data_IF_636132374316
#
_entry.id   IF_636132374316
#
_cell.length_a   1.000
_cell.length_b   1.000
_cell.length_c   1.000
_cell.angle_alpha   90.00
_cell.angle_beta   90.00
_cell.angle_gamma   90.00
#
_symmetry.space_group_name_H-M   'P 1'
#
loop_
_entity.id
_entity.type
_entity.pdbx_description
1 polymer ?
#
# COMPACT_ATOMS: atom_id res chain seq x y z
N UNK A 1 -18.91 29.56 14.88
CA UNK A 1 -17.75 28.63 14.72
C UNK A 1 -16.63 28.83 13.78
N UNK A 2 -15.68 29.70 14.21
CA UNK A 2 -14.32 29.43 13.15
C UNK A 2 -14.09 28.19 12.89
N UNK A 3 -14.33 27.48 11.83
CA UNK A 3 -13.49 26.15 12.07
C UNK A 3 -12.28 26.27 11.39
N UNK A 4 -10.91 25.92 11.94
CA UNK A 4 -9.35 25.88 11.70
C UNK A 4 -9.16 24.82 10.67
N UNK A 5 -9.43 25.12 9.34
CA UNK A 5 -8.60 24.28 8.68
C UNK A 5 -7.13 23.63 8.68
N UNK A 6 -6.10 24.15 9.44
CA UNK A 6 -4.86 23.69 9.84
C UNK A 6 -4.92 22.02 10.56
N UNK A 7 -5.66 22.08 11.32
CA UNK A 7 -5.33 20.60 11.93
C UNK A 7 -5.42 19.62 11.21
N UNK A 8 -6.55 19.37 10.33
CA UNK A 8 -7.10 18.93 9.14
C UNK A 8 -6.40 18.53 7.81
N UNK A 9 -5.41 19.73 7.33
CA UNK A 9 -4.48 19.10 6.60
C UNK A 9 -3.11 18.78 7.21
N UNK A 10 -3.19 18.56 8.29
CA UNK A 10 -1.90 18.28 9.16
C UNK A 10 -2.23 16.19 9.17
N UNK A 11 -3.40 16.45 9.65
CA UNK A 11 -3.98 14.87 9.51
C UNK A 11 -3.64 14.09 8.20
N UNK A 12 -4.18 15.25 7.24
CA UNK A 12 -4.18 14.40 6.23
C UNK A 12 -2.64 14.23 5.72
N UNK A 13 -1.77 14.70 6.13
CA UNK A 13 -0.33 14.62 5.48
C UNK A 13 0.58 13.48 6.47
N UNK A 14 -0.18 13.18 7.53
CA UNK A 14 0.05 12.05 9.04
C UNK A 14 -0.30 11.11 8.27
N UNK A 15 -1.61 10.90 8.18
CA UNK A 15 -2.09 9.60 7.33
C UNK A 15 -1.54 9.13 5.77
N UNK A 16 -1.28 10.46 5.22
CA UNK A 16 -0.43 10.32 3.63
C UNK A 16 1.23 9.51 4.04
N UNK A 17 1.98 10.11 5.11
CA UNK A 17 3.25 9.47 5.93
C UNK A 17 3.13 8.23 5.85
N UNK A 18 2.23 7.86 6.90
CA UNK A 18 2.00 6.75 7.57
C UNK A 18 1.83 5.58 6.59
N UNK A 19 1.09 5.63 5.67
CA UNK A 19 0.68 4.98 4.37
C UNK A 19 2.06 4.72 3.27
N UNK A 20 2.90 6.06 3.21
CA UNK A 20 4.04 5.29 2.44
C UNK A 20 4.93 4.72 3.29
N UNK A 21 5.17 4.83 4.39
CA UNK A 21 5.90 4.07 5.27
C UNK A 21 6.07 2.49 5.29
N UNK A 22 4.39 2.43 5.69
CA UNK A 22 3.86 1.02 5.36
C UNK A 22 3.82 0.41 4.14
N UNK A 23 3.85 0.95 2.68
CA UNK A 23 4.01 0.79 1.79
C UNK A 23 5.39 0.32 0.94
N UNK A 24 6.41 1.15 1.69
CA UNK A 24 7.82 0.97 1.48
C UNK A 24 7.78 -0.73 2.01
N UNK A 25 7.30 -0.72 3.19
CA UNK A 25 7.52 -2.47 3.91
C UNK A 25 6.92 -3.44 3.27
N UNK A 26 5.78 -3.05 2.48
CA UNK A 26 5.12 -4.41 2.13
C UNK A 26 5.79 -4.67 0.71
N UNK A 27 6.43 -3.45 -0.12
CA UNK A 27 6.94 -3.62 -0.89
C UNK A 27 8.51 -4.37 -0.72
N UNK A 28 8.76 -3.79 0.18
CA UNK A 28 10.37 -4.70 0.46
C UNK A 28 10.40 -6.38 0.57
N UNK A 29 9.00 -6.25 1.67
CA UNK A 29 8.72 -7.66 1.73
C UNK A 29 8.05 -8.75 0.70
N UNK A 30 7.41 -7.50 -0.06
CA UNK A 30 6.49 -8.48 -0.96
C UNK A 30 8.01 -8.78 -2.35
N UNK A 31 8.68 -7.97 -2.57
CA UNK A 31 9.75 -8.17 -3.37
C UNK A 31 11.02 -9.39 -3.13
N UNK A 32 11.00 -9.52 -2.01
CA UNK A 32 11.93 -10.28 -1.16
C UNK A 32 11.36 -11.76 -1.25
N UNK A 33 10.04 -11.66 -1.13
CA UNK A 33 9.80 -13.41 -1.09
C UNK A 33 8.96 -13.48 -2.71
N UNK A 34 9.34 -12.78 -3.62
CA UNK A 34 8.92 -13.17 -4.74
C UNK A 34 10.29 -12.95 -5.61
N UNK A 35 11.85 -12.76 -5.15
CA UNK A 35 12.77 -12.69 -5.59
C UNK A 35 13.30 -13.98 -4.77
N UNK A 36 13.02 -14.66 -3.49
CA UNK A 36 13.22 -16.01 -3.28
C UNK A 36 12.77 -17.39 -3.91
N UNK A 37 11.51 -16.52 -4.16
CA UNK A 37 10.81 -18.07 -5.42
C UNK A 37 11.41 -18.14 -6.91
N UNK A 38 11.51 -17.04 -7.28
CA UNK A 38 12.08 -17.33 -8.61
C UNK A 38 13.23 -17.40 -8.63
N UNK A 39 14.47 -17.29 -7.61
CA UNK A 39 15.87 -17.53 -7.36
C UNK A 39 15.99 -19.34 -7.28
N UNK A 40 14.70 -19.58 -6.30
CA UNK A 40 14.83 -21.14 -5.77
C UNK A 40 14.19 -22.26 -6.88
N UNK A 41 13.11 -21.21 -7.86
CA UNK A 41 12.42 -22.17 -8.82
C UNK A 41 13.72 -22.10 -10.23
N UNK A 42 14.26 -21.05 -10.11
CA UNK A 42 15.33 -20.98 -11.47
C UNK A 42 16.40 -21.89 -10.96
N UNK A 43 17.36 -22.09 -10.23
CA UNK A 43 17.89 -22.31 -10.00
C UNK A 43 18.77 -23.85 -9.60
N UNK A 44 17.33 -24.19 -9.20
CA UNK A 44 17.45 -25.67 -8.82
C UNK A 44 17.84 -26.88 -9.55
N UNK A 45 19.26 -27.48 -9.06
CA UNK A 45 20.33 -27.51 -10.26
C UNK A 45 19.42 -29.87 -10.75
N UNK A 46 18.65 -29.93 -9.42
CA UNK A 46 18.26 -31.27 -8.97
C UNK A 46 17.28 -31.90 -9.43
N UNK A 47 16.49 -31.02 -9.79
CA UNK A 47 15.10 -31.17 -10.34
C UNK A 47 14.01 -31.47 -9.53
N UNK A 48 14.31 -31.31 -8.27
CA UNK A 48 13.34 -31.71 -6.58
C UNK A 48 12.06 -30.55 -7.12
N UNK A 49 10.84 -30.41 -6.62
CA UNK A 49 10.12 -29.71 -6.59
C UNK A 49 9.88 -29.20 -5.81
N UNK A 50 10.72 -28.34 -4.52
CA UNK A 50 10.72 -27.45 -3.62
C UNK A 50 9.38 -26.48 -3.93
N UNK A 51 8.51 -26.15 -4.98
CA UNK A 51 7.86 -25.50 -5.43
C UNK A 51 6.99 -26.06 -6.46
N UNK A 52 5.63 -26.36 -6.57
CA UNK A 52 4.77 -27.24 -7.08
C UNK A 52 4.81 -26.12 -8.96
N UNK A 53 4.70 -27.22 -9.48
CA UNK A 53 4.48 -26.97 -11.33
C UNK A 53 3.14 -25.59 -11.65
N UNK A 54 2.11 -26.29 -10.98
CA UNK A 54 1.24 -25.54 -11.08
C UNK A 54 0.66 -24.44 -9.96
N UNK A 55 1.61 -22.94 -10.09
CA UNK A 55 1.85 -22.19 -8.61
C UNK A 55 1.43 -20.79 -9.28
N UNK A 56 0.40 -20.24 -8.55
CA UNK A 56 0.42 -18.55 -9.11
C UNK A 56 0.74 -17.47 -7.58
N UNK A 57 1.19 -16.94 -8.50
CA UNK A 57 2.34 -15.77 -8.10
C UNK A 57 1.57 -14.45 -8.93
N UNK A 58 0.76 -14.10 -9.50
CA UNK A 58 0.17 -13.14 -10.08
C UNK A 58 -0.56 -12.31 -8.65
N UNK A 59 -1.08 -12.81 -7.54
CA UNK A 59 -1.38 -12.06 -6.18
C UNK A 59 -0.01 -11.49 -6.01
N UNK A 60 1.27 -12.04 -5.40
CA UNK A 60 2.12 -11.44 -5.08
C UNK A 60 2.65 -10.15 -5.90
N UNK A 61 2.79 -10.51 -7.16
CA UNK A 61 3.10 -9.47 -8.44
C UNK A 61 2.70 -8.41 -8.16
N UNK A 62 0.96 -8.36 -7.86
CA UNK A 62 0.09 -7.47 -7.74
C UNK A 62 0.42 -6.43 -6.21
N UNK A 63 0.69 -7.20 -5.82
CA UNK A 63 1.20 -7.13 -4.18
C UNK A 63 2.27 -6.00 -4.29
N UNK A 64 3.14 -6.31 -5.24
CA UNK A 64 3.94 -5.37 -5.42
C UNK A 64 4.10 -4.42 -6.10
N UNK A 65 3.16 -4.16 -6.91
CA UNK A 65 2.64 -3.32 -8.22
C UNK A 65 1.85 -2.28 -7.27
N UNK A 66 1.09 -2.29 -6.88
CA UNK A 66 0.18 -1.77 -5.83
C UNK A 66 1.29 -1.11 -4.65
N UNK A 67 1.80 -1.59 -3.90
CA UNK A 67 2.45 -0.80 -3.05
C UNK A 67 3.76 0.36 -3.33
N UNK A 68 4.14 -0.19 -4.85
CA UNK A 68 4.95 0.67 -5.50
C UNK A 68 4.11 1.83 -6.21
N UNK A 69 3.09 1.29 -6.41
CA UNK A 69 2.18 2.57 -7.13
C UNK A 69 1.62 3.46 -5.74
N UNK A 70 1.25 3.56 -5.00
CA UNK A 70 1.16 3.58 -3.75
C UNK A 70 2.26 4.64 -3.43
N UNK A 71 3.64 4.31 -2.97
CA UNK A 71 4.83 4.98 -2.49
C UNK A 71 4.98 6.06 -3.70
N UNK A 72 4.89 5.79 -4.89
CA UNK A 72 5.20 7.09 -5.97
C UNK A 72 4.47 8.13 -5.84
N UNK A 73 2.34 7.76 -5.46
CA UNK A 73 1.53 8.70 -5.14
C UNK A 73 1.81 9.59 -4.29
N UNK A 74 1.96 8.59 -2.82
CA UNK A 74 2.27 9.50 -1.54
C UNK A 74 3.60 9.85 -1.48
N UNK A 75 4.74 10.19 -2.21
CA UNK A 75 5.45 10.77 -2.02
C UNK A 75 5.52 12.23 -2.89
N UNK A 76 4.86 11.61 -4.30
CA UNK A 76 4.61 13.45 -4.98
C UNK A 76 3.91 14.09 -4.16
N UNK A 77 2.53 13.39 -3.59
CA UNK A 77 1.59 13.94 -2.80
C UNK A 77 2.37 14.84 -1.36
N UNK A 78 2.85 14.50 -1.10
CA UNK A 78 4.08 14.87 0.18
C UNK A 78 5.20 16.15 0.07
N UNK A 79 5.80 15.75 -1.33
CA UNK A 79 6.42 16.56 -2.12
C UNK A 79 5.66 17.96 -2.19
N UNK A 80 4.36 17.59 -2.54
CA UNK A 80 3.76 19.00 -3.13
C UNK A 80 3.36 19.79 -2.04
N UNK A 81 2.68 19.26 -1.03
CA UNK A 81 2.51 19.42 0.69
C UNK A 81 2.92 20.18 1.21
N UNK A 82 4.53 19.44 1.72
CA UNK A 82 5.67 19.79 2.29
C UNK A 82 6.77 21.34 1.56
N UNK A 83 6.67 21.34 0.70
CA UNK A 83 7.30 21.81 -0.05
C UNK A 83 7.04 23.63 -0.33
N UNK A 84 7.68 24.21 0.27
CA UNK A 84 6.99 25.95 0.95
C UNK A 84 6.65 26.58 -0.66
N UNK A 85 7.21 26.01 -2.35
CA UNK A 85 7.41 26.52 -3.33
C UNK A 85 5.84 26.67 -3.94
N UNK A 86 5.46 25.65 -3.43
CA UNK A 86 3.86 25.55 -4.28
C UNK A 86 2.83 25.98 -3.31
N UNK A 87 2.98 26.54 -2.13
CA UNK A 87 2.44 27.26 -1.66
C UNK A 87 0.71 26.81 -1.15
N UNK A 88 0.98 25.31 -1.40
CA UNK A 88 -0.96 24.40 -1.22
C UNK A 88 -1.75 24.69 -0.34
N UNK A 89 -1.13 25.44 0.82
CA UNK A 89 -2.42 26.28 1.92
C UNK A 89 -2.85 27.34 1.38
N UNK A 90 -2.43 28.05 -0.05
CA UNK A 90 -3.59 29.03 -0.39
C UNK A 90 -4.00 28.90 -1.16
N UNK A 91 -4.12 27.72 -1.74
CA UNK A 91 -4.72 27.36 -2.64
C UNK A 91 -5.55 26.08 -2.63
N UNK A 92 -6.56 26.12 -2.19
CA UNK A 92 -7.49 24.90 -1.29
C UNK A 92 -7.90 23.70 -2.34
N UNK A 93 -8.16 24.12 -3.61
CA UNK A 93 -8.65 23.63 -4.98
C UNK A 93 -7.79 22.59 -5.08
N UNK A 94 -6.23 23.41 -5.43
CA UNK A 94 -5.16 22.88 -6.29
C UNK A 94 -4.94 21.24 -4.79
N UNK A 95 -5.03 21.81 -3.74
CA UNK A 95 -4.50 20.99 -2.35
C UNK A 95 -5.09 19.31 -2.83
N UNK A 96 -6.83 19.70 -2.47
CA UNK A 96 -7.51 18.90 -2.93
C UNK A 96 -7.64 17.78 -4.46
N UNK A 97 -7.60 18.44 -5.33
CA UNK A 97 -7.11 17.96 -6.62
C UNK A 97 -5.98 17.05 -6.50
N UNK A 98 -4.86 17.38 -5.80
CA UNK A 98 -3.43 16.56 -5.53
C UNK A 98 -3.87 15.55 -5.08
N UNK A 99 -4.69 15.64 -3.69
CA UNK A 99 -4.75 14.61 -2.27
C UNK A 99 -6.05 13.84 -3.41
N UNK A 100 -7.09 13.86 -3.50
CA UNK A 100 -8.28 13.24 -4.51
C UNK A 100 -7.27 12.30 -5.94
N UNK A 101 -6.25 13.04 -6.51
CA UNK A 101 -5.41 12.12 -8.10
C UNK A 101 -4.50 11.38 -7.28
N UNK A 102 -4.32 11.36 -6.11
CA UNK A 102 -3.20 10.61 -5.33
C UNK A 102 -3.90 9.54 -4.37
N UNK A 103 -4.58 9.86 -3.85
CA UNK A 103 -4.98 9.16 -2.61
C UNK A 103 -6.32 7.88 -3.42
N UNK A 104 -7.35 8.50 -4.04
CA UNK A 104 -8.01 8.06 -4.65
C UNK A 104 -7.80 6.37 -5.38
N UNK A 105 -6.83 6.94 -6.79
CA UNK A 105 -5.97 5.59 -7.35
C UNK A 105 -5.69 4.58 -6.44
N UNK A 106 -5.02 5.23 -5.57
CA UNK A 106 -4.26 4.26 -4.46
C UNK A 106 -4.90 3.40 -3.82
N UNK A 107 -6.47 3.77 -3.60
CA UNK A 107 -6.98 3.07 -2.53
C UNK A 107 -7.48 2.40 -3.81
N UNK A 108 -7.91 2.17 -5.04
CA UNK A 108 -8.37 1.58 -5.94
C UNK A 108 -7.99 0.68 -6.22
N UNK A 109 -6.67 0.94 -6.35
CA UNK A 109 -5.60 -0.31 -6.68
C UNK A 109 -4.67 -1.63 -5.74
N UNK A 110 -5.02 -0.92 -4.58
CA UNK A 110 -4.80 -1.56 -3.46
C UNK A 110 -6.11 -2.14 -2.91
N UNK A 111 -7.43 -1.89 -3.17
CA UNK A 111 -8.86 -2.77 -2.35
C UNK A 111 -8.46 -3.89 -3.68
N UNK A 112 -8.40 -3.77 -5.09
CA UNK A 112 -8.84 -4.37 -6.54
C UNK A 112 -7.44 -6.00 -6.04
N UNK A 113 -6.32 -5.51 -5.60
CA UNK A 113 -4.81 -6.29 -5.44
C UNK A 113 -5.73 -7.20 -4.26
N UNK A 114 -5.87 -6.70 -3.36
CA UNK A 114 -6.62 -7.08 -1.90
C UNK A 114 -7.60 -8.16 -2.31
N UNK A 115 -8.32 -7.98 -2.97
CA UNK A 115 -9.43 -8.68 -3.09
C UNK A 115 -9.01 -10.03 -3.88
N UNK A 116 -8.04 -9.52 -4.90
CA UNK A 116 -7.71 -10.56 -5.93
C UNK A 116 -6.70 -11.50 -5.42
N UNK A 117 -5.38 -11.22 -4.33
CA UNK A 117 -4.92 -12.09 -3.50
C UNK A 117 -5.38 -12.84 -2.69
N UNK A 118 -6.79 -11.85 -2.15
CA UNK A 118 -7.35 -13.10 -1.20
C UNK A 118 -7.90 -13.88 -2.18
N UNK A 119 -8.89 -13.98 -3.43
CA UNK A 119 -9.17 -14.70 -4.01
C UNK A 119 -8.49 -16.03 -4.48
N UNK A 120 -6.94 -15.89 -4.86
CA UNK A 120 -5.71 -16.75 -5.02
C UNK A 120 -5.60 -17.52 -4.14
N UNK A 121 -5.25 -16.65 -2.81
CA UNK A 121 -5.11 -17.85 -1.69
C UNK A 121 -6.30 -18.65 -0.99
N UNK A 122 -7.39 -18.49 -1.49
CA UNK A 122 -8.52 -19.37 -1.01
C UNK A 122 -8.69 -20.30 -1.84
N UNK A 123 -8.52 -20.12 -3.05
CA UNK A 123 -7.91 -21.34 -4.14
C UNK A 123 -7.39 -22.58 -4.01
N UNK A 124 -6.53 -22.32 -3.06
CA UNK A 124 -5.72 -23.34 -2.12
C UNK A 124 -6.22 -24.88 -1.22
N UNK A 125 -6.43 -25.85 -1.62
CA UNK A 125 -5.16 -26.65 -2.18
C UNK A 125 -4.84 -26.83 -3.50
N UNK A 126 -5.77 -26.54 -4.36
CA UNK A 126 -6.02 -26.72 -5.95
C UNK A 126 -5.12 -26.04 -6.43
N UNK A 127 -4.67 -24.66 -6.06
CA UNK A 127 -3.59 -23.89 -6.82
C UNK A 127 -3.04 -23.25 -5.70
N UNK A 128 -1.77 -23.59 -5.37
CA UNK A 128 -1.23 -23.18 -4.75
C UNK A 128 -0.61 -21.54 -5.07
N UNK A 129 -0.44 -20.87 -3.81
CA UNK A 129 0.33 -19.46 -3.80
C UNK A 129 2.16 -18.78 -3.05
N UNK A 130 2.60 -18.24 -2.66
CA UNK A 130 3.94 -17.97 -2.34
C UNK A 130 3.58 -18.20 -1.23
N UNK A 131 2.35 -17.77 -0.79
CA UNK A 131 1.64 -17.58 1.23
C UNK A 131 1.44 -18.89 1.31
N UNK A 132 0.33 -19.22 0.43
CA UNK A 132 -0.09 -20.88 1.18
C UNK A 132 0.98 -21.65 1.25
N UNK A 133 1.64 -21.88 0.43
CA UNK A 133 2.76 -22.83 0.17
C UNK A 133 3.55 -22.30 1.44
N UNK A 134 4.64 -21.61 1.18
CA UNK A 134 5.13 -21.09 3.02
C UNK A 134 4.83 -21.32 3.65
N UNK A 135 3.54 -21.01 4.42
CA UNK A 135 2.48 -20.98 5.52
C UNK A 135 2.49 -22.35 5.61
N UNK A 136 2.38 -23.39 4.42
CA UNK A 136 2.03 -24.80 4.58
C UNK A 136 2.63 -25.38 4.99
N UNK A 137 4.21 -24.95 4.66
CA UNK A 137 5.30 -26.30 4.96
C UNK A 137 6.07 -25.29 5.98
N UNK A 138 6.15 -24.30 6.64
CA UNK A 138 6.69 -23.52 7.65
C UNK A 138 7.20 -24.22 8.76
N UNK A 139 6.80 -25.39 9.14
CA UNK A 139 7.66 -25.88 10.37
C UNK A 139 7.81 -27.69 9.79
N UNK A 140 7.61 -27.79 8.47
CA UNK A 140 8.72 -28.87 8.03
C UNK A 140 9.87 -28.77 8.33
N UNK A 141 10.55 -29.83 9.01
CA UNK A 141 11.84 -30.15 8.95
C UNK A 141 12.40 -29.89 7.70
N UNK A 142 13.64 -29.00 7.43
CA UNK A 142 14.58 -29.57 5.49
C UNK A 142 14.85 -30.87 5.74
N UNK A 143 14.22 -31.59 4.70
CA UNK A 143 14.32 -32.80 4.28
C UNK A 143 15.58 -33.28 4.47
N UNK A 144 15.84 -34.23 5.22
CA UNK A 144 17.23 -34.90 5.78
C UNK A 144 17.61 -35.40 4.43
N UNK A 145 18.43 -34.67 3.44
CA UNK A 145 18.91 -34.84 2.05
C UNK A 145 20.59 -35.14 2.77
N UNK A 146 20.90 -36.16 2.33
CA UNK A 146 22.60 -36.62 1.99
C UNK A 146 23.36 -35.95 1.34
N UNK A 147 22.89 -34.75 0.72
CA UNK A 147 23.48 -33.67 0.05
C UNK A 147 23.22 -32.39 0.11
N UNK A 148 24.43 -31.59 0.89
CA UNK A 148 24.34 -30.18 1.04
C UNK A 148 23.84 -29.28 0.59
N UNK A 149 22.49 -28.49 0.70
CA UNK A 149 21.77 -28.21 0.30
C UNK A 149 22.80 -26.55 -0.02
N UNK A 150 23.17 -25.71 -0.90
CA UNK A 150 23.49 -24.36 -0.66
C UNK A 150 22.59 -23.23 0.09
N UNK A 151 23.24 -22.72 0.67
CA UNK A 151 22.80 -21.72 1.66
C UNK A 151 21.51 -20.94 1.08
N UNK A 152 20.42 -21.08 1.98
CA UNK A 152 19.30 -20.54 0.79
C UNK A 152 18.16 -21.30 0.45
N UNK A 153 18.68 -22.27 -0.45
CA UNK A 153 18.11 -23.42 -1.13
C UNK A 153 17.05 -24.40 -0.05
N UNK A 154 16.13 -24.69 -0.06
CA UNK A 154 15.27 -25.68 1.30
C UNK A 154 13.90 -24.49 1.79
N UNK A 155 13.44 -25.28 2.01
CA UNK A 155 12.32 -24.87 3.71
C UNK A 155 12.72 -24.00 4.29
N UNK A 156 14.22 -24.39 5.16
CA UNK A 156 14.06 -23.48 6.12
C UNK A 156 14.22 -22.10 6.32
N UNK A 157 13.55 -21.62 5.28
CA UNK A 157 13.33 -20.06 5.65
C UNK A 157 11.94 -19.61 5.33
N UNK A 158 11.12 -21.05 4.82
CA UNK A 158 9.73 -20.69 5.00
C UNK A 158 8.85 -20.20 6.04
N UNK A 159 9.26 -20.40 7.27
CA UNK A 159 8.57 -19.59 8.35
C UNK A 159 8.41 -18.22 8.26
N UNK A 160 9.70 -17.57 8.01
CA UNK A 160 9.97 -16.21 7.84
C UNK A 160 9.34 -15.57 6.18
N UNK A 161 9.22 -16.13 5.00
CA UNK A 161 8.55 -16.07 3.86
C UNK A 161 7.29 -16.05 4.67
N UNK A 162 6.47 -16.76 5.14
CA UNK A 162 5.15 -16.90 5.37
C UNK A 162 4.44 -15.83 6.47
N UNK A 163 5.70 -15.18 7.20
CA UNK A 163 5.51 -14.21 8.24
C UNK A 163 5.44 -12.70 6.91
N UNK A 164 6.32 -12.14 5.94
CA UNK A 164 6.47 -11.43 5.42
C UNK A 164 5.54 -11.54 4.14
N UNK A 165 4.75 -12.83 3.68
CA UNK A 165 4.04 -12.73 2.81
C UNK A 165 2.26 -12.48 3.69
N UNK A 166 2.21 -12.71 4.76
CA UNK A 166 0.64 -12.63 5.34
C UNK A 166 0.96 -10.84 5.90
N UNK A 167 2.31 -10.31 5.96
CA UNK A 167 2.62 -9.04 6.49
C UNK A 167 2.14 -8.49 5.05
N UNK A 168 2.44 -8.73 4.45
CA UNK A 168 2.18 -8.06 2.66
C UNK A 168 0.93 -8.00 3.09
N UNK A 169 -0.05 -8.96 2.64
CA UNK A 169 -1.37 -8.90 2.93
C UNK A 169 -2.05 -8.03 3.35
N UNK A 170 -1.91 -8.44 4.74
CA UNK A 170 -2.43 -7.24 6.06
C UNK A 170 -2.36 -6.13 6.09
N UNK A 171 -1.06 -5.95 5.53
CA UNK A 171 -0.12 -4.31 5.69
C UNK A 171 -0.97 -3.53 4.33
N UNK A 172 -1.30 -4.38 3.10
CA UNK A 172 -1.75 -3.95 2.28
C UNK A 172 -3.23 -3.51 2.71
N UNK A 173 -3.91 -4.43 3.03
CA UNK A 173 -5.39 -4.11 3.85
C UNK A 173 -5.53 -2.40 5.04
N UNK A 174 -4.02 -2.60 5.62
CA UNK A 174 -4.08 -1.09 6.53
C UNK A 174 -3.63 -0.37 5.78
N UNK A 175 -3.14 -0.51 4.47
CA UNK A 175 -2.83 0.97 3.52
C UNK A 175 -4.03 1.29 2.75
N UNK A 176 -4.60 0.09 2.36
CA UNK A 176 -5.74 0.31 1.72
C UNK A 176 -7.27 1.27 2.41
N UNK A 177 -6.94 1.38 4.10
CA UNK A 177 -7.78 1.61 4.92
C UNK A 177 -7.31 3.10 5.26
N UNK A 178 -6.46 3.19 5.00
CA UNK A 178 -5.31 4.27 5.61
C UNK A 178 -5.90 5.60 3.52
N UNK A 179 -5.68 4.93 2.65
CA UNK A 179 -5.69 5.75 1.71
C UNK A 179 -7.35 5.99 1.34
N UNK A 180 -8.59 5.11 1.96
CA UNK A 180 -9.66 5.39 1.58
C UNK A 180 -10.03 6.63 2.93
N UNK A 181 -9.60 6.57 4.12
CA UNK A 181 -9.34 7.97 5.21
C UNK A 181 -9.02 8.82 4.46
N UNK A 182 -7.87 8.78 3.55
CA UNK A 182 -7.26 9.83 3.29
C UNK A 182 -8.02 10.95 2.10
N UNK A 183 -8.72 9.66 1.40
CA UNK A 183 -9.69 10.45 0.32
C UNK A 183 -10.60 11.21 1.08
N UNK A 184 -11.38 10.71 2.35
CA UNK A 184 -12.26 11.00 2.65
C UNK A 184 -11.75 12.40 3.61
N UNK A 185 -10.73 12.70 4.44
CA UNK A 185 -10.52 13.38 4.90
C UNK A 185 -9.88 15.08 3.43
N UNK A 186 -9.67 14.45 2.46
CA UNK A 186 -9.40 15.18 1.39
C UNK A 186 -10.90 16.09 0.87
N UNK A 187 -11.87 15.10 0.84
CA UNK A 187 -13.17 15.62 0.54
C UNK A 187 -13.57 16.69 1.61
N UNK A 188 -13.34 16.30 2.94
CA UNK A 188 -13.93 17.09 4.57
C UNK A 188 -13.21 18.36 3.84
N UNK A 189 -11.84 18.51 4.00
CA UNK A 189 -11.10 19.55 4.00
C UNK A 189 -11.28 20.82 2.91
N UNK A 190 -11.65 19.64 1.57
CA UNK A 190 -11.97 20.88 0.38
C UNK A 190 -13.61 20.98 0.74
N UNK A 191 -13.86 21.13 1.09
CA UNK A 191 -16.11 20.92 1.47
C UNK A 191 -15.42 22.36 2.49
N UNK A 192 -14.94 21.94 3.72
CA UNK A 192 -14.61 22.89 4.45
C UNK A 192 -13.93 24.27 3.90
N UNK A 193 -13.41 23.97 3.27
CA UNK A 193 -12.73 25.62 2.84
C UNK A 193 -13.28 26.24 1.50
N UNK A 194 -14.15 25.63 0.98
CA UNK A 194 -15.30 26.26 -0.15
C UNK A 194 -16.28 26.72 1.07
N UNK A 195 -16.51 26.43 2.13
CA UNK A 195 -17.64 27.03 2.62
C UNK A 195 -16.88 27.90 3.57
N UNK A 196 -16.24 27.81 4.07
CA UNK A 196 -15.39 29.53 4.42
C UNK A 196 -15.08 30.20 3.34
N UNK A 197 -15.06 30.05 2.44
CA UNK A 197 -14.58 30.87 1.48
C UNK A 197 -15.69 31.52 0.78
N UNK A 198 -16.92 30.91 1.13
CA UNK A 198 -18.07 31.46 0.73
C UNK A 198 -18.60 32.66 1.55
N UNK A 199 -18.44 32.07 3.21
CA UNK A 199 -19.02 32.91 4.10
C UNK A 199 -18.22 34.15 4.44
N UNK A 200 -16.93 34.32 4.35
CA UNK A 200 -15.93 35.46 4.23
C UNK A 200 -16.65 36.21 2.69
N UNK A 201 -17.00 35.70 1.86
CA UNK A 201 -17.74 36.64 0.66
C UNK A 201 -19.03 37.52 0.87
N UNK A 202 -19.71 36.97 1.82
CA UNK A 202 -21.51 37.31 1.82
C UNK A 202 -20.91 38.54 3.11
N UNK A 203 -19.70 38.55 3.87
CA UNK A 203 -19.60 38.84 5.32
C UNK A 203 -18.78 40.37 4.73
N UNK A 204 -17.94 40.08 3.75
CA UNK A 204 -17.55 41.39 2.76
C UNK A 204 -18.94 42.22 1.77
N UNK A 205 -19.99 41.58 1.15
CA UNK A 205 -21.29 42.09 1.11
C UNK A 205 -22.27 42.92 1.82
N UNK A 206 -22.21 42.11 3.24
CA UNK A 206 -22.92 43.13 4.13
C UNK A 206 -22.41 43.86 4.68
N UNK A 207 -20.60 44.48 4.70
CA UNK A 207 -20.32 45.30 5.20
C UNK A 207 -20.10 46.63 4.44
N UNK A 208 -19.80 46.09 3.42
CA UNK A 208 -19.78 46.94 2.01
C UNK A 208 -21.23 47.93 1.85
N UNK A 209 -22.20 46.92 2.44
CA UNK A 209 -23.82 47.47 2.39
C UNK A 209 -23.96 48.81 3.24
N UNK A 210 -23.11 48.82 4.58
CA UNK A 210 -23.25 49.44 5.47
C UNK A 210 -22.05 50.71 5.32
N UNK A 211 -21.29 51.23 4.43
CA UNK A 211 -20.23 52.34 4.18
C UNK A 211 -21.54 53.12 3.31
#
# INVERSE_FOLDING_TARGET
MQINPAPLHLAQSVLVGLSLALSIAILGTAAHTLAVFNKQQSSNPWWLPLWPQHFDVHGTKGLVGSAATVTILSIAFLVAALVPKFNLLGRPTLRALLGLGTAFPSALITLITLIYAHILNSDAPEIDTIQTWTCKYKGSSPLEQDIPLPKGMGNGNFGSLCQQSKFTLYGTLVVCLLTCGSVVLTFVTWLASKWAGRQSRKEMEMAGQQS
#
